data_IF_686464440559
#
_entry.id   IF_686464440559
#
_cell.length_a   1.000
_cell.length_b   1.000
_cell.length_c   1.000
_cell.angle_alpha   90.00
_cell.angle_beta   90.00
_cell.angle_gamma   90.00
#
_symmetry.space_group_name_H-M   'P 1'
#
loop_
_entity.id
_entity.type
_entity.pdbx_description
1 polymer ?
#
# COMPACT_ATOMS: atom_id res chain seq x y z
N UNK A 1 8.31 9.64 8.13
CA UNK A 1 7.31 10.38 7.81
C UNK A 1 7.24 10.43 5.68
N UNK A 2 5.73 10.76 5.13
CA UNK A 2 5.33 10.72 3.89
C UNK A 2 5.41 11.96 3.52
N UNK A 3 5.01 12.10 1.74
CA UNK A 3 5.26 13.77 1.38
C UNK A 3 3.66 13.99 1.23
N UNK A 4 3.36 15.12 2.08
CA UNK A 4 2.13 16.38 1.57
C UNK A 4 1.61 15.82 0.41
N UNK A 5 2.68 15.95 -1.02
CA UNK A 5 2.17 16.28 -1.76
C UNK A 5 2.26 15.10 -2.95
N UNK A 6 3.04 13.86 -1.90
CA UNK A 6 2.52 12.59 -2.52
C UNK A 6 0.85 12.06 -2.42
N UNK A 7 0.47 12.44 -1.26
CA UNK A 7 -0.90 12.24 -0.65
C UNK A 7 -1.53 12.82 -1.34
N UNK A 8 -1.62 14.49 -1.67
CA UNK A 8 -2.63 15.03 -2.26
C UNK A 8 -2.80 14.87 -4.24
N UNK A 9 -1.40 13.81 -4.52
CA UNK A 9 -1.53 13.61 -6.20
C UNK A 9 -2.11 12.43 -6.07
N UNK A 10 -2.14 11.39 -5.22
CA UNK A 10 -2.68 10.20 -4.92
C UNK A 10 -3.82 10.39 -4.75
N UNK A 11 -5.22 11.51 -4.12
CA UNK A 11 -6.48 11.64 -4.30
C UNK A 11 -7.00 12.31 -5.72
N UNK A 12 -5.80 13.44 -6.08
CA UNK A 12 -6.12 14.35 -7.34
C UNK A 12 -6.71 13.53 -8.52
N UNK A 13 -5.51 12.63 -8.68
CA UNK A 13 -5.29 11.93 -9.96
C UNK A 13 -6.26 10.67 -10.62
N UNK A 14 -6.27 10.61 -11.83
CA UNK A 14 -7.29 9.06 -12.16
C UNK A 14 -6.27 7.92 -11.73
N UNK A 15 -6.90 6.62 -11.66
CA UNK A 15 -6.26 5.39 -11.05
C UNK A 15 -6.20 4.67 -11.87
N UNK A 16 -5.19 3.73 -12.40
CA UNK A 16 -4.97 2.82 -13.40
C UNK A 16 -5.94 1.65 -12.79
N UNK A 17 -6.27 0.76 -13.57
CA UNK A 17 -7.13 -0.56 -13.26
C UNK A 17 -7.40 -1.44 -13.76
N UNK A 18 -7.81 -2.37 -13.65
CA UNK A 18 -8.36 -3.53 -14.90
C UNK A 18 -10.05 -3.62 -14.96
N UNK A 19 -10.59 -3.68 -15.55
CA UNK A 19 -12.36 -3.94 -15.56
C UNK A 19 -12.69 -4.51 -16.72
N UNK A 20 -13.49 -5.54 -16.22
CA UNK A 20 -13.64 -6.59 -17.06
C UNK A 20 -12.65 -7.65 -18.13
N UNK A 21 -11.20 -7.34 -17.66
CA UNK A 21 -10.04 -7.43 -18.44
C UNK A 21 -9.49 -6.34 -19.19
N UNK A 22 -9.85 -5.17 -19.08
CA UNK A 22 -8.98 -4.28 -20.07
C UNK A 22 -8.59 -3.34 -18.90
N UNK A 23 -7.54 -2.66 -19.46
CA UNK A 23 -6.69 -1.61 -18.70
C UNK A 23 -7.86 -0.23 -19.01
N UNK A 24 -8.69 0.62 -17.74
CA UNK A 24 -8.97 1.17 -17.88
C UNK A 24 -8.35 2.51 -16.89
N UNK A 25 -8.75 3.45 -16.66
CA UNK A 25 -8.74 4.94 -15.23
C UNK A 25 -9.75 4.76 -14.74
N UNK A 26 -9.92 4.87 -13.57
CA UNK A 26 -11.31 5.00 -12.55
C UNK A 26 -11.11 5.94 -11.72
N UNK A 27 -11.61 6.98 -11.14
CA UNK A 27 -11.87 8.07 -10.40
C UNK A 27 -11.21 7.71 -9.15
N UNK A 28 -10.35 8.28 -8.46
CA UNK A 28 -10.16 8.61 -7.26
C UNK A 28 -10.98 8.73 -6.31
N UNK A 29 -11.02 8.46 -4.90
CA UNK A 29 -11.79 8.23 -3.95
C UNK A 29 -13.15 8.12 -4.35
N UNK A 30 -13.04 6.87 -5.46
CA UNK A 30 -14.37 6.20 -5.73
C UNK A 30 -14.21 4.69 -4.98
N UNK A 31 -15.53 3.99 -5.69
CA UNK A 31 -15.40 2.22 -4.61
C UNK A 31 -14.83 2.18 -3.35
N UNK A 32 -15.70 2.44 -2.66
CA UNK A 32 -15.72 2.79 -1.09
C UNK A 32 -15.75 1.35 -0.37
N UNK A 33 -14.93 0.78 0.19
CA UNK A 33 -15.33 -0.71 0.62
C UNK A 33 -15.09 -0.53 2.38
N UNK A 34 -15.87 -0.90 2.93
CA UNK A 34 -15.83 -0.99 4.33
C UNK A 34 -15.26 -2.46 4.98
N UNK A 35 -14.47 -2.63 5.79
CA UNK A 35 -14.14 -3.98 6.04
C UNK A 35 -13.14 -3.65 7.52
N UNK A 36 -13.24 -5.13 8.35
CA UNK A 36 -12.83 -4.64 9.76
C UNK A 36 -11.50 -5.69 10.10
N UNK A 37 -10.84 -5.59 10.57
CA UNK A 37 -9.44 -6.22 10.50
C UNK A 37 -8.77 -6.08 12.37
N UNK A 38 -9.26 -6.72 12.77
CA UNK A 38 -8.65 -6.87 13.97
C UNK A 38 -9.57 -5.86 14.96
N UNK A 39 -10.76 -6.35 14.77
CA UNK A 39 -11.89 -5.43 15.63
C UNK A 39 -11.70 -3.87 14.95
N UNK A 40 -10.78 -3.46 14.31
CA UNK A 40 -11.12 -2.31 13.87
C UNK A 40 -11.18 -2.20 12.83
N UNK A 41 -12.42 -1.07 12.44
CA UNK A 41 -13.31 -0.44 10.94
C UNK A 41 -12.67 0.09 10.54
N UNK A 42 -12.08 -0.20 8.62
CA UNK A 42 -11.36 0.60 7.93
C UNK A 42 -12.13 1.44 6.57
N UNK A 43 -12.02 1.95 5.88
CA UNK A 43 -12.59 1.92 4.82
C UNK A 43 -10.97 2.37 3.52
N UNK A 44 -11.74 1.40 2.57
CA UNK A 44 -10.77 1.38 1.22
C UNK A 44 -11.41 2.27 0.08
N UNK A 45 -10.60 2.95 -0.82
CA UNK A 45 -10.74 3.48 -1.85
C UNK A 45 -10.16 3.83 -2.98
N UNK A 46 -10.26 3.70 -4.47
CA UNK A 46 -9.70 4.11 -5.51
C UNK A 46 -8.42 5.71 -5.42
N UNK A 47 -7.18 4.93 -5.38
CA UNK A 47 -6.17 5.78 -5.25
C UNK A 47 -5.16 5.96 -6.23
N UNK A 48 -4.60 6.63 -6.90
CA UNK A 48 -3.25 6.68 -8.63
C UNK A 48 -1.97 6.12 -7.93
N UNK A 49 -1.42 5.50 -8.56
CA UNK A 49 0.15 5.09 -8.48
C UNK A 49 0.36 3.83 -7.99
N UNK A 50 -0.56 3.11 -7.11
CA UNK A 50 0.27 2.14 -6.59
C UNK A 50 0.52 0.80 -7.52
N UNK A 51 0.04 0.68 -8.66
CA UNK A 51 0.27 -0.61 -9.28
C UNK A 51 1.13 -0.60 -10.34
N UNK A 52 1.73 0.41 -10.70
CA UNK A 52 2.92 0.81 -11.67
C UNK A 52 2.59 0.04 -12.67
N UNK A 53 3.68 -1.69 -13.35
CA UNK A 53 3.24 -1.84 -14.26
C UNK A 53 2.43 -2.60 -14.45
N UNK A 54 2.36 -2.96 -12.92
CA UNK A 54 1.51 -4.64 -12.67
C UNK A 54 -0.01 -4.64 -13.97
N UNK A 55 -0.87 -3.74 -13.96
CA UNK A 55 -1.87 -3.55 -14.62
C UNK A 55 -1.34 -3.90 -16.20
N UNK A 56 -0.38 -3.29 -17.15
CA UNK A 56 -0.06 -4.00 -18.00
C UNK A 56 0.73 -5.28 -18.50
N UNK A 57 1.14 -5.58 -17.10
CA UNK A 57 1.80 -7.54 -17.09
C UNK A 57 0.25 -8.50 -17.09
N UNK A 58 -0.37 -7.83 -16.88
CA UNK A 58 -1.80 -8.43 -15.82
C UNK A 58 -3.10 -8.66 -17.15
N UNK A 59 -3.17 -7.28 -17.76
CA UNK A 59 -4.20 -6.97 -18.85
C UNK A 59 -4.20 -8.25 -19.80
N UNK A 60 -5.67 -8.43 -19.47
CA UNK A 60 -6.59 -9.89 -20.65
C UNK A 60 -5.77 -11.02 -19.64
N UNK A 61 -5.10 -11.16 -18.40
CA UNK A 61 -5.09 -12.10 -17.92
C UNK A 61 -6.66 -12.07 -16.52
N UNK A 62 -5.97 -11.21 -15.98
CA UNK A 62 -7.55 -10.53 -15.08
C UNK A 62 -8.32 -10.21 -15.47
N UNK A 63 -9.59 -10.50 -14.37
CA UNK A 63 -11.30 -9.90 -15.14
C UNK A 63 -11.09 -8.61 -14.50
N UNK A 64 -10.51 -8.67 -12.76
CA UNK A 64 -10.52 -7.10 -12.33
C UNK A 64 -9.09 -7.04 -11.65
N UNK A 65 -8.84 -5.59 -11.39
CA UNK A 65 -7.36 -5.24 -10.21
C UNK A 65 -7.86 -4.35 -10.50
N UNK A 66 -7.49 -3.91 -8.81
CA UNK A 66 -7.56 -2.00 -8.63
C UNK A 66 -6.08 -2.55 -7.23
N UNK A 67 -6.22 -0.90 -7.25
CA UNK A 67 -5.13 -0.75 -6.24
C UNK A 67 -6.13 0.34 -4.99
N UNK A 68 -5.98 0.32 -4.04
CA UNK A 68 -7.34 1.02 -2.69
C UNK A 68 -5.88 1.08 -1.32
N UNK A 69 -6.10 2.62 -1.05
CA UNK A 69 -5.83 3.08 0.09
C UNK A 69 -6.16 2.99 1.05
N UNK A 70 -6.14 2.28 2.50
CA UNK A 70 -6.69 2.20 3.34
C UNK A 70 -6.85 3.50 4.23
N UNK A 71 -8.23 3.59 5.20
CA UNK A 71 -8.01 4.68 6.24
C UNK A 71 -9.29 4.28 7.22
N UNK A 72 -9.24 5.26 8.15
CA UNK A 72 -10.09 5.03 9.01
C UNK A 72 -11.54 6.06 8.64
N UNK A 73 -12.83 5.41 9.15
CA UNK A 73 -13.72 5.58 8.49
C UNK A 73 -14.04 7.34 8.49
N UNK A 74 -14.79 7.67 7.62
CA UNK A 74 -14.41 9.35 7.24
C UNK A 74 -13.96 9.69 6.74
N UNK A 75 -12.35 9.54 6.72
CA UNK A 75 -11.57 10.17 5.80
C UNK A 75 -11.77 10.74 4.43
N UNK A 76 -12.48 9.63 3.67
CA UNK A 76 -12.85 9.74 2.20
C UNK A 76 -13.67 10.85 1.84
N UNK A 77 -14.61 11.05 3.17
CA UNK A 77 -15.41 11.83 2.59
C UNK A 77 -14.88 13.48 3.48
N UNK A 78 -14.60 13.49 4.30
CA UNK A 78 -14.00 14.76 4.44
C UNK A 78 -12.62 14.79 3.33
N UNK A 79 -12.03 14.28 2.71
CA UNK A 79 -11.00 14.82 1.08
C UNK A 79 -11.83 14.70 0.34
N UNK A 80 -12.92 14.48 0.10
CA UNK A 80 -14.17 14.55 -1.34
C UNK A 80 -14.51 16.31 -0.65
N UNK A 81 -15.05 16.42 0.13
CA UNK A 81 -15.57 17.72 1.10
C UNK A 81 -14.39 18.80 0.88
N UNK A 82 -13.16 18.86 1.07
CA UNK A 82 -11.96 19.55 0.39
C UNK A 82 -11.65 19.21 -0.67
N UNK A 83 -11.70 18.45 -1.51
CA UNK A 83 -10.89 18.33 -2.84
C UNK A 83 -11.97 18.29 -4.15
N UNK A 84 -13.71 18.50 -3.74
CA UNK A 84 -14.79 18.40 -4.67
C UNK A 84 -15.17 19.57 -4.29
N UNK A 85 -16.05 19.92 -3.13
CA UNK A 85 -17.11 20.74 -3.37
C UNK A 85 -16.30 21.99 -2.42
N UNK A 86 -15.17 22.32 -1.89
CA UNK A 86 -14.43 23.45 -1.81
C UNK A 86 -13.06 23.80 -2.63
N UNK A 87 -12.80 22.27 -4.18
CA UNK A 87 -12.58 23.15 -5.05
C UNK A 87 -10.97 22.96 -4.74
N UNK A 88 -10.81 22.64 -3.36
CA UNK A 88 -8.52 22.29 -2.91
C UNK A 88 -7.99 21.41 -4.52
N UNK A 89 -8.67 20.75 -4.62
CA UNK A 89 -8.06 20.03 -5.94
C UNK A 89 -7.45 20.60 -6.53
N UNK A 90 -7.93 22.28 -6.82
CA UNK A 90 -7.16 22.89 -8.13
C UNK A 90 -6.55 23.94 -7.41
N UNK A 91 -6.10 23.96 -6.16
CA UNK A 91 -4.98 24.46 -5.29
C UNK A 91 -4.60 24.15 -4.27
N UNK A 92 -4.04 22.88 -4.92
CA UNK A 92 -2.53 21.92 -4.15
C UNK A 92 -1.88 22.45 -3.37
N UNK A 93 -1.14 23.86 -3.77
CA UNK A 93 -0.29 24.38 -3.05
C UNK A 93 -1.07 24.72 -1.00
N UNK A 94 -2.11 25.69 -1.52
CA UNK A 94 -2.86 25.74 -0.36
C UNK A 94 -3.07 24.83 0.30
N UNK A 95 -3.61 23.62 -0.07
CA UNK A 95 -4.48 22.19 0.55
C UNK A 95 -2.98 22.26 0.79
N UNK A 96 -1.39 22.10 0.76
CA UNK A 96 -0.54 21.23 1.09
C UNK A 96 0.16 22.42 2.63
N UNK A 97 -0.35 23.51 2.26
CA UNK A 97 0.11 24.44 3.56
C UNK A 97 -1.37 24.20 4.56
N UNK A 98 -2.39 23.69 4.31
CA UNK A 98 -3.29 23.83 5.40
C UNK A 98 -2.91 22.54 6.17
N UNK A 99 -2.70 21.50 5.56
CA UNK A 99 -2.10 20.27 6.02
C UNK A 99 -0.95 19.70 7.17
N UNK A 100 0.32 21.00 5.74
CA UNK A 100 1.58 21.16 7.19
C UNK A 100 1.47 22.00 8.55
N UNK A 101 0.39 22.62 8.10
CA UNK A 101 -0.08 23.65 9.28
C UNK A 101 -0.94 22.72 10.23
N UNK A 102 -1.59 22.25 9.75
CA UNK A 102 -3.11 21.79 10.95
C UNK A 102 -2.52 20.53 11.78
N UNK A 103 -1.65 19.51 10.59
CA UNK A 103 -1.63 18.12 10.71
C UNK A 103 0.11 17.85 11.87
N UNK A 104 -0.37 17.50 13.14
CA UNK A 104 0.90 16.97 13.90
C UNK A 104 2.06 16.03 13.09
N UNK A 105 3.14 15.68 12.63
CA UNK A 105 3.44 14.38 12.72
C UNK A 105 3.98 13.26 13.96
N UNK A 106 3.57 12.33 13.51
CA UNK A 106 3.77 11.26 14.34
C UNK A 106 4.83 10.27 13.68
N UNK A 107 5.69 9.11 14.90
CA UNK A 107 6.46 8.47 14.30
C UNK A 107 5.48 7.01 15.20
N UNK A 108 4.54 7.28 15.80
CA UNK A 108 3.56 6.20 16.30
C UNK A 108 3.42 5.74 14.76
N UNK A 109 3.24 5.07 13.92
CA UNK A 109 2.51 5.23 12.99
C UNK A 109 2.31 3.84 12.58
N UNK A 110 1.56 3.00 11.52
CA UNK A 110 1.08 1.47 11.43
C UNK A 110 0.96 1.79 9.53
N UNK A 111 2.07 0.72 8.98
CA UNK A 111 1.51 0.33 7.64
C UNK A 111 0.39 -0.59 7.63
N UNK A 112 -0.69 -0.98 6.99
CA UNK A 112 -1.31 -1.84 6.88
C UNK A 112 -1.38 -2.52 4.98
N UNK A 113 -1.22 -3.94 4.92
CA UNK A 113 -1.14 -4.27 3.66
C UNK A 113 -2.56 -5.37 3.91
N UNK A 114 -3.27 -4.85 2.85
CA UNK A 114 -4.53 -6.10 2.50
C UNK A 114 -4.59 -6.39 1.08
N UNK A 115 -4.47 -7.91 0.92
CA UNK A 115 -4.86 -8.20 -0.30
C UNK A 115 -5.31 -9.23 -0.38
N UNK A 116 -6.60 -8.78 -1.80
CA UNK A 116 -7.43 -10.15 -1.96
C UNK A 116 -7.58 -10.52 -3.09
N UNK A 117 -7.29 -11.94 -3.33
CA UNK A 117 -7.34 -12.41 -4.64
C UNK A 117 -8.31 -13.36 -4.85
N UNK A 118 -9.24 -13.13 -6.05
CA UNK A 118 -10.10 -14.50 -6.49
C UNK A 118 -10.14 -14.84 -7.73
N UNK A 119 -10.25 -16.66 -7.87
CA UNK A 119 -9.90 -16.76 -8.58
C UNK A 119 -10.06 -18.36 -9.10
N UNK A 120 -10.32 -19.04 -10.09
CA UNK A 120 -9.80 -20.69 -9.81
C UNK A 120 -8.76 -21.79 -9.56
N UNK A 121 -8.88 -22.07 -8.67
CA UNK A 121 -7.91 -23.59 -7.73
C UNK A 121 -8.55 -24.60 -7.91
N UNK A 122 -7.61 -25.74 -8.67
CA UNK A 122 -7.93 -27.09 -8.70
C UNK A 122 -9.47 -27.22 -9.58
N UNK A 123 -9.61 -26.33 -10.43
CA UNK A 123 -11.45 -26.41 -10.60
C UNK A 123 -12.36 -25.82 -10.00
N UNK A 124 -12.18 -25.12 -8.49
CA UNK A 124 -12.96 -24.58 -7.89
C UNK A 124 -12.72 -23.32 -7.26
N UNK A 125 -13.81 -22.16 -7.60
CA UNK A 125 -13.49 -20.32 -7.30
C UNK A 125 -13.05 -20.47 -5.74
N UNK A 126 -11.87 -20.23 -5.58
CA UNK A 126 -11.41 -19.57 -4.01
C UNK A 126 -11.29 -18.04 -4.33
N UNK A 127 -11.63 -17.81 -3.24
CA UNK A 127 -10.69 -16.47 -2.45
C UNK A 127 -9.24 -16.74 -1.45
N UNK A 128 -8.40 -16.08 -1.66
CA UNK A 128 -7.49 -15.83 -0.40
C UNK A 128 -7.43 -14.78 -0.17
N UNK A 129 -6.89 -14.20 1.44
CA UNK A 129 -6.99 -13.10 1.83
C UNK A 129 -5.84 -12.75 2.83
N UNK A 130 -4.59 -11.56 2.40
CA UNK A 130 -3.28 -11.55 3.43
C UNK A 130 -3.69 -10.22 3.87
N UNK A 131 -3.16 -10.24 5.21
CA UNK A 131 -3.40 -8.96 5.88
C UNK A 131 -1.69 -9.20 6.73
N UNK A 132 -1.07 -7.64 6.58
CA UNK A 132 -0.23 -7.90 7.25
C UNK A 132 0.26 -6.14 7.81
N UNK A 133 0.21 -6.05 9.16
CA UNK A 133 0.74 -4.56 9.72
C UNK A 133 2.08 -4.71 10.27
N UNK A 134 2.46 -3.57 9.90
CA UNK A 134 4.02 -3.23 10.30
C UNK A 134 3.69 -2.05 10.96
N UNK A 135 4.17 -2.30 12.11
CA UNK A 135 4.38 -0.88 13.55
C UNK A 135 5.88 0.06 13.30
N UNK A 136 6.05 0.73 13.71
CA UNK A 136 7.36 1.26 14.29
C UNK A 136 7.99 0.35 15.16
N UNK A 137 9.79 0.45 14.96
CA UNK A 137 10.83 -0.70 15.33
C UNK A 137 11.91 0.35 15.92
N UNK A 138 11.94 -0.05 17.10
CA UNK A 138 13.19 0.17 17.47
C UNK A 138 14.99 -0.58 16.62
N UNK A 139 15.87 0.48 15.71
CA UNK A 139 16.45 -0.22 14.60
C UNK A 139 18.41 0.35 15.40
N UNK A 140 18.97 -0.32 15.57
CA UNK A 140 20.43 0.32 16.10
C UNK A 140 20.28 1.21 17.15
N UNK A 141 19.13 1.24 17.99
CA UNK A 141 18.95 2.47 18.90
C UNK A 141 18.37 3.43 18.37
N UNK A 142 17.64 3.14 17.48
CA UNK A 142 16.78 4.40 16.83
C UNK A 142 15.29 4.04 16.93
N UNK A 143 14.27 4.65 16.97
CA UNK A 143 13.19 4.44 16.59
C UNK A 143 12.72 4.84 15.36
N UNK A 144 12.30 3.69 14.44
CA UNK A 144 12.03 4.10 13.31
C UNK A 144 10.45 4.23 13.21
N UNK A 145 9.94 5.02 12.43
CA UNK A 145 8.35 4.80 11.84
C UNK A 145 7.81 3.59 11.26
N UNK A 146 7.02 2.99 10.73
CA UNK A 146 6.46 1.60 9.92
C UNK A 146 6.68 2.57 8.50
N UNK A 147 6.63 3.43 7.85
CA UNK A 147 6.54 3.88 7.03
C UNK A 147 8.18 4.24 6.77
N UNK A 148 8.94 4.93 6.98
CA UNK A 148 10.17 4.85 7.15
C UNK A 148 10.74 3.14 7.10
N UNK A 149 10.34 2.41 7.42
CA UNK A 149 10.90 1.08 7.35
C UNK A 149 10.62 0.38 6.04
N UNK A 150 8.96 0.43 5.48
CA UNK A 150 9.19 -0.58 4.75
C UNK A 150 9.49 0.41 3.50
N UNK A 151 9.52 1.67 3.66
CA UNK A 151 10.04 2.20 2.53
C UNK A 151 11.40 2.00 1.66
N UNK A 152 12.23 2.25 3.09
CA UNK A 152 13.51 2.17 3.56
C UNK A 152 13.56 0.68 2.92
N UNK A 153 13.21 -0.34 3.50
CA UNK A 153 13.75 -2.27 3.25
C UNK A 153 13.54 -2.67 1.79
N UNK A 154 12.34 -1.87 0.91
CA UNK A 154 11.62 -1.84 0.02
C UNK A 154 12.37 -1.67 -1.22
N UNK A 155 13.63 -0.24 -1.24
CA UNK A 155 14.06 -0.10 -1.79
C UNK A 155 15.90 -0.74 -1.78
N UNK A 156 16.00 -0.97 -0.58
CA UNK A 156 17.68 -1.54 0.07
C UNK A 156 17.29 -2.82 -0.04
N UNK A 157 16.36 -3.67 -0.17
CA UNK A 157 16.10 -5.23 -1.09
C UNK A 157 17.04 -5.06 -2.18
N UNK A 158 15.73 -4.12 -3.06
CA UNK A 158 16.24 -4.20 -4.40
C UNK A 158 17.60 -3.92 -4.94
N UNK A 159 18.15 -2.87 -4.18
CA UNK A 159 19.38 -2.85 -4.60
C UNK A 159 20.60 -3.47 -3.74
N UNK A 160 20.00 -4.91 -2.84
CA UNK A 160 21.04 -5.39 -2.70
C UNK A 160 20.87 -6.67 -3.37
N UNK A 161 19.77 -6.65 -3.64
CA UNK A 161 19.69 -8.05 -5.21
C UNK A 161 20.43 -7.72 -6.45
N UNK A 162 20.10 -6.66 -6.70
CA UNK A 162 20.92 -5.91 -8.19
C UNK A 162 22.39 -6.17 -7.64
N UNK A 163 23.15 -5.69 -6.25
CA UNK A 163 24.71 -5.59 -6.41
C UNK A 163 24.95 -7.69 -6.24
N UNK A 164 24.05 -8.31 -5.64
CA UNK A 164 24.30 -9.48 -5.52
C UNK A 164 24.17 -10.52 -7.07
N UNK A 165 24.04 -9.97 -8.08
CA UNK A 165 23.67 -10.49 -9.40
C UNK A 165 22.11 -10.90 -9.88
N UNK A 166 21.22 -11.16 -8.44
CA UNK A 166 19.76 -12.31 -8.39
C UNK A 166 18.54 -11.48 -9.62
N UNK A 167 18.61 -10.28 -9.61
CA UNK A 167 18.35 -9.85 -10.73
C UNK A 167 19.20 -9.49 -11.97
N UNK A 168 18.17 -8.82 -13.02
CA UNK A 168 19.15 -8.32 -14.60
C UNK A 168 19.32 -7.49 -14.20
N UNK A 169 21.07 -7.08 -14.65
CA UNK A 169 21.89 -6.28 -14.33
C UNK A 169 21.83 -4.98 -15.54
N UNK A 170 21.11 -5.07 -16.61
CA UNK A 170 20.82 -4.15 -17.34
C UNK A 170 19.13 -4.41 -18.17
N UNK A 171 18.96 -3.33 -18.89
CA UNK A 171 17.45 -2.93 -18.83
C UNK A 171 16.58 -2.68 -18.06
N UNK A 172 15.12 -2.77 -18.26
CA UNK A 172 14.18 -2.55 -17.60
C UNK A 172 13.79 -3.90 -16.61
N UNK A 173 13.58 -3.75 -15.41
CA UNK A 173 12.75 -4.53 -14.58
C UNK A 173 12.06 -3.87 -14.05
N UNK A 174 10.37 -5.05 -13.66
CA UNK A 174 9.40 -4.74 -13.43
C UNK A 174 9.47 -4.90 -11.90
N UNK A 175 8.56 -4.77 -10.97
CA UNK A 175 8.92 -5.13 -9.29
C UNK A 175 8.51 -6.43 -9.41
N UNK A 176 7.15 -6.81 -10.64
CA UNK A 176 6.63 -8.15 -10.49
C UNK A 176 8.02 -9.42 -11.19
N UNK A 177 8.67 -8.62 -11.59
CA UNK A 177 9.72 -9.50 -11.65
C UNK A 177 11.03 -10.14 -10.86
N UNK A 178 10.81 -9.24 -10.07
CA UNK A 178 11.54 -10.03 -8.59
C UNK A 178 11.07 -11.06 -8.11
N UNK A 179 11.71 -11.90 -8.02
CA UNK A 179 11.45 -13.11 -6.76
C UNK A 179 11.06 -12.56 -5.40
N UNK A 180 9.65 -13.11 -5.16
CA UNK A 180 9.35 -13.02 -3.66
C UNK A 180 10.12 -13.65 -2.78
N UNK A 181 10.28 -14.99 -3.08
CA UNK A 181 11.20 -15.70 -1.91
C UNK A 181 12.26 -14.51 -2.01
N UNK A 182 13.16 -14.50 -2.68
CA UNK A 182 14.58 -13.52 -3.17
C UNK A 182 14.60 -12.51 -2.08
N UNK A 183 13.33 -11.53 -2.61
CA UNK A 183 12.68 -10.48 -1.91
C UNK A 183 13.06 -10.93 -0.07
N UNK A 184 11.72 -11.70 -0.07
CA UNK A 184 11.51 -11.97 2.05
C UNK A 184 12.92 -12.47 2.19
N UNK A 185 13.78 -13.17 1.62
CA UNK A 185 15.10 -13.55 2.17
C UNK A 185 15.96 -12.55 2.25
N UNK A 186 16.06 -11.57 1.63
CA UNK A 186 16.86 -10.42 1.89
C UNK A 186 16.90 -10.02 3.22
N UNK A 187 18.17 -9.65 3.51
CA UNK A 187 18.31 -8.75 4.88
C UNK A 187 17.39 -7.53 5.04
N UNK A 188 17.60 -6.78 4.43
CA UNK A 188 16.18 -5.69 4.28
C UNK A 188 14.43 -5.94 4.05
N UNK A 189 14.39 -7.27 3.27
CA UNK A 189 13.05 -7.79 2.95
C UNK A 189 12.42 -8.39 4.06
N UNK A 190 12.99 -8.86 5.22
CA UNK A 190 12.61 -9.67 6.35
C UNK A 190 11.63 -8.74 7.42
N UNK A 191 11.97 -7.24 7.41
CA UNK A 191 11.18 -6.04 7.59
C UNK A 191 10.18 -5.82 7.34
N UNK A 192 9.41 -6.66 6.37
CA UNK A 192 7.91 -7.17 6.08
C UNK A 192 7.42 -8.27 5.97
N UNK A 193 8.01 -9.13 6.64
CA UNK A 193 7.39 -10.15 6.99
C UNK A 193 6.70 -9.96 8.16
N UNK A 194 5.25 -10.87 8.56
CA UNK A 194 4.74 -10.51 9.81
C UNK A 194 5.24 -10.87 10.59
N UNK A 195 5.33 -10.17 11.81
CA UNK A 195 5.47 -10.61 13.23
C UNK A 195 4.42 -11.33 13.77
N UNK A 196 5.12 -12.74 14.26
CA UNK A 196 4.27 -13.78 14.69
C UNK A 196 3.65 -12.83 16.47
N UNK A 197 2.78 -12.77 16.85
CA UNK A 197 2.33 -12.21 17.79
C UNK A 197 2.87 -13.24 18.67
N UNK A 198 3.71 -13.13 19.83
CA UNK A 198 3.72 -14.03 20.55
C UNK A 198 2.65 -14.81 20.98
N UNK A 199 2.70 -16.09 20.63
CA UNK A 199 1.32 -16.91 21.55
C UNK A 199 1.24 -16.69 22.91
N UNK A 200 0.17 -16.10 23.25
CA UNK A 200 -0.28 -15.69 24.49
C UNK A 200 -0.17 -17.01 25.32
N UNK A 201 0.95 -17.18 26.14
CA UNK A 201 0.94 -18.50 26.93
C UNK A 201 0.24 -18.08 28.65
N UNK A 202 -0.95 -18.57 27.82
CA UNK A 202 -1.52 -19.06 29.11
C UNK A 202 -1.23 -19.36 30.37
N UNK A 203 -1.04 -18.77 30.99
CA UNK A 203 -0.76 -19.14 32.51
C UNK A 203 -2.00 -19.65 33.06
N UNK A 204 -1.78 -20.85 32.75
CA UNK A 204 -3.15 -21.82 33.63
C UNK A 204 -2.57 -21.71 35.03
N UNK A 205 -3.27 -20.84 36.26
CA UNK A 205 -3.14 -21.00 37.17
C UNK A 205 -4.04 -22.17 37.80
#
# INVERSE_FOLDING_TARGET
TWSTDGLINEYCNPCEAIVDGKLMEVPPLEEVEVFSLDGINYEAFNTSGGLGTLCETLEGKVSNLNYRTVRYPGHRDIMKMLLQDLGLKDRRPLLKEIFETALPITYQDVVLIFINVSGKKNGQLVQESYANKIYSQTINGKLWSAIQITTAAGICTVLDLLAQGKIPQKGFVRQEDISFSDFMNNRFGQYYAQQTEPSSKAKVA
#
